data_IF_937180708213
#
_entry.id   IF_937180708213
#
_cell.length_a   1.000
_cell.length_b   1.000
_cell.length_c   1.000
_cell.angle_alpha   90.00
_cell.angle_beta   90.00
_cell.angle_gamma   90.00
#
_symmetry.space_group_name_H-M   'P 1'
#
loop_
_entity.id
_entity.type
_entity.pdbx_description
1 polymer ?
#
# COMPACT_ATOMS: atom_id res chain seq x y z
N UNK A 1 24.46 -6.40 14.05
CA UNK A 1 23.15 -5.93 13.75
C UNK A 1 23.36 -6.23 12.45
N UNK A 2 22.41 -6.86 11.82
CA UNK A 2 22.81 -7.25 9.78
C UNK A 2 22.70 -5.57 9.55
N UNK A 3 23.66 -5.24 8.58
CA UNK A 3 23.54 -3.83 7.86
C UNK A 3 22.70 -3.91 6.71
N UNK A 4 22.37 -5.17 6.30
CA UNK A 4 21.18 -4.99 4.96
C UNK A 4 19.87 -4.83 5.58
N UNK A 5 19.52 -4.24 4.39
CA UNK A 5 17.64 -3.83 4.31
C UNK A 5 17.09 -4.68 4.18
N UNK A 6 15.85 -4.70 5.14
CA UNK A 6 14.62 -5.24 5.15
C UNK A 6 14.38 -6.15 3.36
N UNK A 7 13.42 -6.99 3.34
CA UNK A 7 12.77 -7.38 2.13
C UNK A 7 12.09 -5.87 1.35
N UNK A 8 12.19 -5.56 0.36
CA UNK A 8 11.71 -5.04 -0.65
C UNK A 8 10.39 -5.36 -1.07
N UNK A 9 9.02 -4.30 -1.14
CA UNK A 9 8.09 -4.85 -1.44
C UNK A 9 7.62 -3.87 -2.55
N UNK A 10 6.70 -4.11 -3.23
CA UNK A 10 5.91 -2.36 -4.20
C UNK A 10 4.68 -2.15 -3.88
N UNK A 11 4.59 -0.93 -3.51
CA UNK A 11 3.07 -0.68 -3.55
C UNK A 11 2.41 0.17 -4.84
N UNK A 12 1.87 0.14 -5.59
CA UNK A 12 1.44 0.85 -6.84
C UNK A 12 0.14 0.96 -6.64
N UNK A 13 -0.21 2.21 -6.78
CA UNK A 13 -1.91 2.91 -7.06
C UNK A 13 -1.95 3.07 -8.23
N UNK A 14 -1.17 2.89 -9.30
CA UNK A 14 -1.91 3.11 -10.93
C UNK A 14 -1.90 4.48 -11.52
N UNK A 15 -0.64 5.07 -11.09
CA UNK A 15 -0.72 6.44 -11.01
C UNK A 15 -1.42 7.04 -12.69
N UNK A 16 -1.97 7.63 -12.80
CA UNK A 16 -2.34 8.90 -13.96
C UNK A 16 -1.30 9.40 -13.80
N UNK A 17 -0.40 10.07 -14.74
CA UNK A 17 0.09 11.35 -15.24
C UNK A 17 -0.24 11.90 -15.67
N UNK A 18 0.24 12.74 -15.46
CA UNK A 18 0.12 14.45 -16.62
C UNK A 18 0.09 14.34 -17.86
N UNK A 19 -1.16 14.35 -18.39
CA UNK A 19 -1.24 14.19 -20.18
C UNK A 19 -1.57 12.92 -20.46
N UNK A 20 -1.38 11.80 -19.43
CA UNK A 20 -1.34 10.52 -19.79
C UNK A 20 -2.85 10.16 -19.55
N UNK A 21 -3.01 8.47 -19.22
CA UNK A 21 -4.51 8.04 -19.78
C UNK A 21 -4.48 7.03 -18.59
N UNK A 22 -5.71 6.56 -17.93
CA UNK A 22 -6.15 5.32 -16.88
C UNK A 22 -5.28 4.00 -17.62
N UNK A 23 -5.52 3.80 -18.80
CA UNK A 23 -5.39 2.77 -19.90
C UNK A 23 -3.89 2.41 -19.79
N UNK A 24 -2.88 3.42 -20.16
CA UNK A 24 -2.00 3.63 -20.06
C UNK A 24 -1.35 3.35 -18.25
N UNK A 25 -1.80 4.02 -17.63
CA UNK A 25 -1.09 3.47 -15.95
C UNK A 25 -1.32 2.12 -15.57
N UNK A 26 -3.35 1.69 -15.76
CA UNK A 26 -3.06 0.05 -15.81
C UNK A 26 -1.91 -0.51 -16.62
N UNK A 27 -1.34 -0.46 -18.08
CA UNK A 27 -0.54 -1.30 -18.67
C UNK A 27 0.71 -1.16 -17.94
N UNK A 28 1.46 0.22 -17.67
CA UNK A 28 2.44 0.56 -16.74
C UNK A 28 2.42 -0.60 -15.43
N UNK A 29 1.58 -0.36 -14.63
CA UNK A 29 1.39 -1.04 -13.73
C UNK A 29 1.73 -2.66 -14.30
N UNK A 30 1.27 -2.85 -14.79
CA UNK A 30 1.44 -4.73 -15.23
C UNK A 30 2.97 -4.89 -15.88
N UNK A 31 3.35 -3.74 -16.41
CA UNK A 31 4.91 -3.97 -16.86
C UNK A 31 5.50 -3.39 -15.91
N UNK A 32 5.59 -2.70 -14.87
CA UNK A 32 6.40 -2.65 -13.57
C UNK A 32 6.29 -3.93 -12.77
N UNK A 33 5.18 -4.45 -12.55
CA UNK A 33 5.06 -5.91 -11.76
C UNK A 33 5.80 -6.90 -12.59
N UNK A 34 5.61 -7.00 -13.52
CA UNK A 34 7.25 -8.19 -14.26
C UNK A 34 8.45 -7.59 -14.26
N UNK A 35 8.96 -6.51 -14.17
CA UNK A 35 10.06 -5.54 -13.70
C UNK A 35 10.54 -5.95 -12.68
N UNK A 36 9.62 -5.63 -11.49
CA UNK A 36 10.04 -6.13 -9.57
C UNK A 36 10.32 -7.29 -9.97
N UNK A 37 9.22 -8.16 -10.08
CA UNK A 37 9.23 -9.36 -9.92
C UNK A 37 11.46 -10.14 -10.72
N UNK A 38 11.39 -9.23 -11.07
CA UNK A 38 12.53 -9.78 -12.46
C UNK A 38 13.86 -8.99 -11.20
N UNK A 39 13.58 -7.96 -10.57
CA UNK A 39 14.51 -7.80 -9.94
C UNK A 39 14.11 -8.29 -8.20
N UNK A 40 13.61 -9.13 -7.74
CA UNK A 40 13.38 -9.57 -6.89
C UNK A 40 12.82 -9.11 -5.48
N UNK A 41 11.72 -8.34 -5.87
CA UNK A 41 11.00 -7.86 -5.14
C UNK A 41 9.69 -8.61 -4.50
N UNK A 42 9.47 -9.02 -3.02
CA UNK A 42 9.08 -9.57 -2.59
C UNK A 42 7.01 -9.64 -2.45
N UNK A 43 7.07 -8.58 -2.98
CA UNK A 43 5.64 -8.43 -3.32
C UNK A 43 5.19 -7.35 -3.75
N UNK A 44 3.96 -7.23 -4.84
CA UNK A 44 3.58 -6.45 -5.56
C UNK A 44 1.91 -5.93 -5.24
N UNK A 45 1.80 -5.03 -4.60
CA UNK A 45 0.57 -4.49 -3.70
C UNK A 45 -0.15 -3.37 -4.61
N UNK A 46 -1.63 -3.43 -5.00
CA UNK A 46 -2.43 -2.52 -5.50
C UNK A 46 -3.09 -1.90 -4.55
N UNK A 47 -3.42 -0.88 -4.30
CA UNK A 47 -3.88 0.10 -3.86
C UNK A 47 -5.77 0.28 -4.29
N UNK A 48 -6.88 0.98 -3.61
CA UNK A 48 -8.13 0.79 -3.60
C UNK A 48 -8.31 2.39 -3.07
N UNK A 49 -8.84 3.46 -4.47
CA UNK A 49 -9.45 4.29 -4.38
C UNK A 49 -10.33 5.04 -5.41
N UNK A 50 -11.31 5.24 -4.96
CA UNK A 50 -12.44 5.60 -5.53
C UNK A 50 -12.51 7.27 -5.78
N UNK A 51 -13.34 7.05 -7.34
CA UNK A 51 -13.45 8.96 -7.65
C UNK A 51 -12.17 9.30 -7.44
N UNK A 52 -10.87 9.00 -7.76
CA UNK A 52 -9.66 9.72 -8.14
C UNK A 52 -9.44 10.04 -9.41
N UNK A 53 -9.11 10.97 -9.99
CA UNK A 53 -8.74 11.31 -11.36
C UNK A 53 -7.03 11.09 -11.28
N UNK A 54 -6.55 11.16 -10.42
CA UNK A 54 -5.23 10.61 -10.64
C UNK A 54 -5.04 9.34 -10.12
N UNK A 55 -5.83 8.05 -10.19
CA UNK A 55 -5.21 7.11 -9.82
C UNK A 55 -6.57 5.90 -10.06
N UNK A 56 -5.98 5.05 -11.09
CA UNK A 56 -6.63 4.23 -11.94
C UNK A 56 -6.91 2.85 -11.09
N UNK A 57 -6.52 2.17 -9.93
CA UNK A 57 -6.30 1.19 -9.20
C UNK A 57 -8.11 1.73 -8.32
N UNK A 58 -8.90 1.18 -8.45
CA UNK A 58 -10.18 1.38 -8.45
C UNK A 58 -10.79 -0.40 -7.91
N UNK A 59 -10.59 -0.82 -9.21
CA UNK A 59 -10.77 -2.24 -9.04
C UNK A 59 -9.82 -3.45 -8.47
N UNK A 60 -9.56 -3.15 -7.43
CA UNK A 60 -8.15 -4.50 -6.90
C UNK A 60 -8.20 -5.26 -7.32
N UNK A 61 -9.14 -6.18 -6.75
CA UNK A 61 -9.70 -7.37 -7.25
C UNK A 61 -8.92 -8.15 -8.62
N UNK A 62 -9.71 -7.03 -9.56
CA UNK A 62 -9.77 -7.51 -10.91
C UNK A 62 -8.38 -7.19 -11.51
N UNK A 63 -7.68 -5.89 -11.06
CA UNK A 63 -6.12 -5.65 -10.89
C UNK A 63 -5.36 -6.64 -10.38
N UNK A 64 -5.12 -7.03 -9.33
CA UNK A 64 -4.57 -8.30 -8.67
C UNK A 64 -4.59 -9.44 -9.88
N UNK A 65 -5.83 -9.87 -10.46
CA UNK A 65 -5.95 -11.07 -10.80
C UNK A 65 -5.46 -10.82 -12.61
N UNK A 66 -5.04 -9.31 -12.79
CA UNK A 66 -4.27 -9.16 -14.52
C UNK A 66 -2.46 -9.27 -14.34
N UNK A 67 -2.47 -8.48 -12.70
CA UNK A 67 -0.75 -8.90 -12.34
C UNK A 67 -0.41 -10.06 -11.82
N UNK A 68 -1.29 -11.17 -11.60
CA UNK A 68 -0.96 -12.55 -11.01
C UNK A 68 -1.21 -13.28 -12.45
N UNK A 69 -1.61 -13.05 -13.39
CA UNK A 69 -1.70 -13.38 -14.33
C UNK A 69 -0.27 -13.43 -15.57
N UNK A 70 0.45 -12.16 -15.38
CA UNK A 70 1.76 -11.43 -16.11
C UNK A 70 3.12 -12.11 -15.69
N UNK A 71 3.02 -12.52 -14.26
CA UNK A 71 4.44 -12.43 -13.31
C UNK A 71 3.77 -14.18 -12.75
N UNK A 72 4.94 -14.56 -12.00
CA UNK A 72 4.98 -15.94 -12.20
C UNK A 72 5.09 -16.34 -10.41
N UNK A 73 6.29 -15.67 -9.92
CA UNK A 73 6.68 -16.12 -8.78
C UNK A 73 6.56 -14.81 -7.60
N UNK A 74 6.31 -13.28 -7.94
CA UNK A 74 6.18 -12.53 -6.96
C UNK A 74 5.01 -12.63 -6.08
N UNK A 75 4.74 -12.07 -4.92
CA UNK A 75 3.59 -12.50 -4.50
C UNK A 75 2.30 -10.87 -5.10
N UNK A 76 1.08 -11.57 -5.33
CA UNK A 76 0.41 -10.12 -5.39
C UNK A 76 -0.42 -9.88 -4.75
N UNK A 77 -1.46 -8.78 -4.58
CA UNK A 77 -2.35 -8.58 -3.24
C UNK A 77 -2.74 -6.76 -3.76
N UNK A 78 -3.47 -6.62 -2.21
CA UNK A 78 -4.02 -5.35 -2.04
C UNK A 78 -3.31 -5.03 -0.99
N UNK A 79 -2.95 -3.52 -1.38
CA UNK A 79 -2.52 -2.28 0.11
C UNK A 79 -3.10 -0.99 0.01
N UNK A 80 -4.35 -1.15 0.16
CA UNK A 80 -5.51 -2.45 0.51
C UNK A 80 -7.13 -2.24 0.17
N UNK A 81 -7.05 -3.45 0.20
CA UNK A 81 -8.85 -3.80 -0.06
C UNK A 81 -9.13 -2.95 1.06
N UNK A 82 -10.43 -1.78 0.99
CA UNK A 82 -11.13 -0.96 1.70
C UNK A 82 -12.69 -1.68 2.48
N UNK A 83 -12.17 -2.52 3.17
CA UNK A 83 -13.17 -3.39 3.72
C UNK A 83 -15.07 -2.82 3.59
N UNK A 84 -14.62 -1.61 4.75
CA UNK A 84 -15.86 -0.65 4.71
C UNK A 84 -16.56 -0.94 3.52
N UNK A 85 -16.29 -1.05 2.39
CA UNK A 85 -17.21 -1.03 1.16
C UNK A 85 -17.74 -2.20 0.41
N UNK A 86 -16.97 -2.83 1.15
CA UNK A 86 -17.50 -4.34 0.59
C UNK A 86 -18.08 -5.71 1.60
N UNK A 87 -18.84 -6.27 1.01
CA UNK A 87 -19.39 -7.44 1.77
C UNK A 87 -18.01 -8.61 2.03
N UNK A 88 -18.15 -8.74 2.97
CA UNK A 88 -16.97 -9.58 3.80
C UNK A 88 -16.79 -11.16 2.41
N UNK A 89 -18.08 -11.61 2.36
CA UNK A 89 -18.00 -12.77 1.50
C UNK A 89 -17.78 -12.58 0.33
N UNK A 90 -18.17 -11.22 -0.19
CA UNK A 90 -17.74 -10.80 -1.74
C UNK A 90 -16.07 -10.87 -1.58
N UNK A 91 -15.62 -10.30 -1.10
CA UNK A 91 -13.73 -10.27 -1.02
C UNK A 91 -13.42 -11.45 -0.45
N UNK A 92 -14.11 -12.15 -0.09
CA UNK A 92 -13.56 -13.77 0.38
C UNK A 92 -13.69 -14.80 -1.03
N UNK A 93 -14.59 -14.43 -2.09
CA UNK A 93 -14.67 -15.19 -2.99
C UNK A 93 -13.98 -14.67 -4.12
N UNK A 94 -14.19 -13.42 -3.94
CA UNK A 94 -12.62 -12.93 -5.09
C UNK A 94 -11.15 -13.13 -4.55
N UNK A 95 -11.09 -12.85 -3.49
CA UNK A 95 -9.76 -13.13 -3.35
C UNK A 95 -9.21 -14.95 -3.22
N UNK A 96 -10.29 -15.46 -2.66
CA UNK A 96 -10.22 -17.18 -2.57
C UNK A 96 -10.27 -17.70 -4.05
N UNK A 97 -10.99 -16.79 -5.18
CA UNK A 97 -10.66 -17.43 -6.64
C UNK A 97 -9.52 -17.04 -6.98
N UNK A 98 -8.85 -16.10 -6.72
CA UNK A 98 -7.32 -15.72 -7.22
C UNK A 98 -6.37 -16.55 -6.52
N UNK A 99 -6.73 -16.74 -4.86
CA UNK A 99 -6.08 -17.82 -4.23
C UNK A 99 -5.77 -19.03 -4.92
N UNK A 100 -7.30 -19.80 -5.77
CA UNK A 100 -7.18 -21.15 -6.16
C UNK A 100 -6.69 -20.94 -7.18
N UNK A 101 -6.57 -19.86 -8.21
CA UNK A 101 -5.83 -19.78 -9.61
C UNK A 101 -4.32 -19.36 -9.33
N UNK A 102 -3.68 -19.01 -8.54
CA UNK A 102 -2.33 -18.51 -7.93
C UNK A 102 -2.26 -18.85 -6.61
N UNK A 103 -1.82 -20.50 -6.61
CA UNK A 103 -1.53 -21.11 -5.20
C UNK A 103 -0.56 -20.21 -4.78
N UNK A 104 -0.68 -20.00 -3.67
CA UNK A 104 0.64 -19.52 -2.71
C UNK A 104 0.82 -18.14 -2.57
N UNK A 105 0.71 -17.70 -4.12
CA UNK A 105 0.53 -16.22 -4.38
C UNK A 105 0.36 -14.99 -3.49
N UNK A 106 -1.03 -14.56 -3.25
CA UNK A 106 -2.17 -14.06 -2.94
C UNK A 106 -2.12 -13.62 -1.88
N UNK A 107 -2.18 -12.28 -1.74
CA UNK A 107 -2.07 -11.57 -0.39
C UNK A 107 -3.26 -10.53 -0.17
N UNK A 108 -3.99 -10.51 0.96
CA UNK A 108 -5.21 -9.76 1.30
C UNK A 108 -4.79 -8.35 2.10
N UNK A 109 -4.58 -7.25 2.03
CA UNK A 109 -4.10 -6.40 2.67
C UNK A 109 -5.87 -5.47 2.69
N UNK A 110 -5.69 -5.20 4.48
CA UNK A 110 -7.41 -4.68 4.55
C UNK A 110 -7.35 -2.98 5.06
N UNK A 111 -7.76 -2.46 4.83
CA UNK A 111 -8.21 -1.33 4.99
C UNK A 111 -9.09 -0.67 5.77
N UNK A 112 -8.79 0.02 7.12
CA UNK A 112 -10.56 0.42 7.79
C UNK A 112 -11.35 2.17 6.72
N UNK A 113 -10.41 2.50 6.61
CA UNK A 113 -10.25 4.16 5.78
C UNK A 113 -11.40 3.92 4.13
N UNK A 114 -12.41 4.43 4.02
CA UNK A 114 -13.46 4.35 2.91
C UNK A 114 -12.55 4.87 1.86
N UNK A 115 -11.20 5.01 1.75
CA UNK A 115 -10.78 4.95 0.70
C UNK A 115 -11.20 6.57 -0.42
N UNK A 116 -11.83 7.36 0.10
CA UNK A 116 -13.03 7.84 -0.79
C UNK A 116 -13.76 9.51 0.13
N UNK A 117 -14.55 10.21 -0.43
CA UNK A 117 -15.25 11.50 -0.29
C UNK A 117 -16.27 10.59 0.01
N UNK A 118 -17.36 11.47 0.62
CA UNK A 118 -18.74 10.87 1.38
C UNK A 118 -19.56 11.02 0.17
N UNK A 119 -19.41 11.53 -0.51
CA UNK A 119 -20.54 11.24 -2.22
C UNK A 119 -20.58 9.77 -2.81
N UNK A 120 -18.81 9.49 -2.34
CA UNK A 120 -18.66 8.29 -3.06
C UNK A 120 -18.96 7.04 -2.17
N UNK A 121 -18.75 7.39 -1.10
CA UNK A 121 -19.02 6.64 -0.04
C UNK A 121 -20.60 5.90 -0.18
N UNK A 122 -21.50 7.07 -0.28
CA UNK A 122 -22.95 6.37 -1.11
C UNK A 122 -23.05 5.91 -1.73
N UNK A 123 -22.09 5.98 -2.81
CA UNK A 123 -22.38 5.53 -4.53
C UNK A 123 -21.89 4.19 -4.17
N UNK A 124 -20.99 3.88 -3.17
CA UNK A 124 -20.18 2.36 -3.21
C UNK A 124 -21.45 1.67 -2.30
N UNK A 125 -22.26 2.30 -1.24
CA UNK A 125 -22.83 1.97 0.27
C UNK A 125 -24.23 2.48 -0.44
N UNK A 126 -25.25 2.08 -0.88
CA UNK A 126 -26.42 2.94 -1.10
C UNK A 126 -27.50 2.57 0.27
N UNK A 127 -26.96 2.09 0.97
CA UNK A 127 -27.94 1.71 2.61
C UNK A 127 -27.24 2.27 3.78
N UNK A 128 -26.31 3.39 3.49
CA UNK A 128 -26.04 3.93 5.29
C UNK A 128 -26.42 4.93 5.60
N UNK A 129 -27.59 4.70 6.07
CA UNK A 129 -28.39 6.00 7.16
C UNK A 129 -27.68 4.98 8.56
N UNK A 130 -26.65 4.90 9.10
CA UNK A 130 -26.21 4.29 9.96
C UNK A 130 -25.66 6.10 10.67
N UNK A 131 -26.33 6.26 10.86
CA UNK A 131 -25.98 7.41 12.02
C UNK A 131 -25.89 6.72 13.54
N UNK A 132 -24.91 6.06 14.31
CA UNK A 132 -24.86 5.59 15.17
C UNK A 132 -24.38 4.27 15.26
N UNK A 133 -23.89 3.46 14.34
CA UNK A 133 -23.45 1.65 14.77
C UNK A 133 -21.85 1.64 14.90
N UNK A 134 -21.82 0.83 15.69
CA UNK A 134 -20.11 0.71 16.25
C UNK A 134 -19.27 0.26 15.18
N UNK A 135 -18.27 0.72 14.67
CA UNK A 135 -16.98 0.50 13.97
C UNK A 135 -17.18 -1.44 13.48
N UNK A 136 -17.91 -1.75 12.67
CA UNK A 136 -18.03 -2.96 12.19
C UNK A 136 -16.59 -3.95 11.55
N UNK A 137 -15.81 -2.87 11.29
CA UNK A 137 -14.27 -3.70 10.49
C UNK A 137 -14.32 -4.54 11.48
N UNK A 138 -13.69 -4.27 12.81
CA UNK A 138 -13.32 -5.82 13.52
C UNK A 138 -14.18 -6.97 13.40
N UNK A 139 -15.46 -7.21 13.18
CA UNK A 139 -16.38 -7.98 13.34
C UNK A 139 -15.98 -8.19 11.81
N UNK A 140 -16.11 -7.63 10.57
CA UNK A 140 -16.27 -8.25 9.29
C UNK A 140 -14.67 -8.46 8.85
N UNK A 141 -13.37 -8.05 9.31
CA UNK A 141 -12.15 -8.67 9.80
C UNK A 141 -11.96 -10.29 9.76
N UNK A 142 -12.81 -10.13 11.14
CA UNK A 142 -13.12 -11.89 11.61
C UNK A 142 -13.76 -12.94 10.50
N UNK A 143 -15.40 -12.38 10.51
CA UNK A 143 -15.74 -13.18 8.97
C UNK A 143 -15.17 -13.11 7.68
N UNK A 144 -14.49 -12.78 7.82
CA UNK A 144 -13.66 -12.59 6.50
C UNK A 144 -12.70 -13.76 7.13
N UNK A 145 -11.64 -13.57 7.69
CA UNK A 145 -11.05 -15.10 8.21
C UNK A 145 -11.69 -16.35 8.28
N UNK A 146 -13.02 -16.15 8.72
CA UNK A 146 -13.52 -17.27 8.63
C UNK A 146 -14.10 -18.34 7.46
N UNK A 147 -14.67 -17.20 6.54
CA UNK A 147 -14.68 -17.46 5.26
C UNK A 147 -13.35 -17.95 4.38
N UNK A 148 -11.83 -17.98 4.50
CA UNK A 148 -10.99 -18.28 4.32
C UNK A 148 -10.35 -19.51 5.13
N UNK A 149 -10.59 -19.63 5.91
CA UNK A 149 -9.98 -20.41 6.56
C UNK A 149 -11.25 -21.92 6.15
N UNK A 150 -10.69 -22.90 7.12
CA UNK A 150 -11.79 -24.27 6.93
C UNK A 150 -12.77 -24.03 7.14
N UNK A 151 -13.81 -24.51 6.64
CA UNK A 151 -15.31 -24.96 6.78
C UNK A 151 -15.53 -25.53 7.73
N UNK A 152 -16.26 -24.89 9.07
CA UNK A 152 -16.81 -25.52 10.06
C UNK A 152 -18.00 -26.45 9.62
N UNK A 153 -18.11 -27.79 10.26
CA UNK A 153 -19.03 -29.01 10.01
C UNK A 153 -20.53 -28.41 9.48
N UNK A 154 -21.26 -27.30 10.11
CA UNK A 154 -22.76 -27.03 9.85
C UNK A 154 -22.65 -25.40 9.29
N UNK A 155 -21.48 -24.81 9.05
CA UNK A 155 -21.48 -23.40 8.47
C UNK A 155 -22.27 -23.39 7.13
N UNK A 156 -23.71 -22.53 7.63
CA UNK A 156 -24.21 -22.12 6.56
C UNK A 156 -24.28 -21.78 5.29
N UNK A 157 -23.02 -20.86 5.58
CA UNK A 157 -22.36 -19.81 4.25
C UNK A 157 -21.09 -20.28 4.19
N UNK A 158 -20.94 -20.36 3.04
CA UNK A 158 -19.21 -20.62 2.50
C UNK A 158 -19.07 -20.00 1.15
N UNK A 159 -17.77 -19.31 1.37
CA UNK A 159 -17.11 -18.43 0.42
C UNK A 159 -16.42 -19.67 -1.07
N UNK A 160 -17.19 -19.85 -1.74
CA UNK A 160 -16.92 -20.62 -2.59
C UNK A 160 -16.30 -19.99 -4.25
N UNK A 161 -14.39 -20.04 -4.27
CA UNK A 161 -13.66 -21.46 -3.77
C UNK A 161 -12.89 -21.25 -2.74
N UNK A 162 -13.01 -20.03 -2.29
CA UNK A 162 -12.13 -18.97 -0.88
C UNK A 162 -12.10 -20.50 0.15
N UNK A 163 -13.08 -21.30 0.70
CA UNK A 163 -13.19 -22.06 1.90
C UNK A 163 -11.86 -22.90 1.76
N UNK A 164 -11.27 -22.81 2.96
CA UNK A 164 -9.35 -23.76 3.21
C UNK A 164 -8.57 -23.28 2.42
N UNK A 165 -8.30 -21.82 1.65
CA UNK A 165 -7.56 -21.25 0.88
C UNK A 165 -6.59 -20.43 2.04
N UNK A 166 -6.69 -20.44 2.82
CA UNK A 166 -6.33 -19.38 3.74
C UNK A 166 -5.33 -18.13 3.46
N UNK A 167 -5.74 -17.52 2.42
CA UNK A 167 -5.24 -15.82 2.28
C UNK A 167 -4.54 -15.59 2.87
N UNK A 168 -3.41 -14.84 2.58
CA UNK A 168 -2.52 -14.33 4.12
C UNK A 168 -3.67 -12.81 4.50
N UNK A 169 -4.32 -12.77 5.54
CA UNK A 169 -4.61 -11.52 5.71
C UNK A 169 -3.29 -10.19 6.34
N UNK A 170 -3.74 -8.95 6.24
CA UNK A 170 -2.68 -8.01 6.49
C UNK A 170 -3.68 -7.06 6.84
N UNK A 171 -3.66 -6.63 8.08
CA UNK A 171 -4.15 -5.19 8.42
C UNK A 171 -3.47 -3.54 8.03
N UNK A 172 -4.12 -2.94 7.23
CA UNK A 172 -3.32 -1.46 7.18
C UNK A 172 -4.00 -0.39 7.80
N UNK A 173 -2.92 0.65 8.14
CA UNK A 173 -3.57 1.80 8.71
C UNK A 173 -2.19 2.69 8.97
N UNK A 174 -2.56 3.91 9.39
CA UNK A 174 -1.98 5.07 9.79
C UNK A 174 -1.87 5.21 11.14
N UNK A 175 -2.74 4.25 11.59
CA UNK A 175 -3.54 4.60 13.23
C UNK A 175 -3.31 3.87 14.07
N UNK A 176 -3.46 4.07 15.36
CA UNK A 176 -3.02 3.24 16.89
C UNK A 176 -4.10 1.93 17.06
N UNK A 177 -4.98 2.56 16.61
CA UNK A 177 -6.23 1.41 16.32
C UNK A 177 -5.94 0.19 15.61
N UNK A 178 -5.30 0.48 14.43
CA UNK A 178 -4.86 -0.48 12.84
C UNK A 178 -4.23 -1.78 13.77
N UNK A 179 -2.89 -0.62 14.56
CA UNK A 179 -1.87 -1.50 14.76
C UNK A 179 -2.55 -2.26 16.37
N UNK A 180 -3.00 -2.03 17.12
CA UNK A 180 -3.87 -2.37 18.23
C UNK A 180 -4.71 -4.14 17.77
N UNK A 181 -5.11 -3.23 16.72
CA UNK A 181 -6.18 -4.85 15.74
C UNK A 181 -5.74 -6.08 15.55
N UNK A 182 -4.67 -5.41 14.77
CA UNK A 182 -3.64 -6.19 14.15
C UNK A 182 -3.24 -7.13 15.25
N UNK A 183 -2.30 -6.88 15.90
CA UNK A 183 -2.10 -7.17 17.31
C UNK A 183 -2.37 -8.03 18.00
N UNK A 184 -4.09 -7.52 18.75
CA UNK A 184 -5.08 -8.64 19.07
C UNK A 184 -5.53 -9.41 17.94
N UNK A 185 -5.76 -9.83 16.70
CA UNK A 185 -5.73 -10.66 16.07
C UNK A 185 -4.71 -11.41 15.06
N UNK A 186 -3.58 -11.44 15.94
CA UNK A 186 -2.68 -11.77 15.84
C UNK A 186 -2.19 -11.93 13.90
N UNK A 187 -2.35 -10.74 13.03
CA UNK A 187 -1.90 -10.57 11.59
C UNK A 187 -0.78 -9.46 11.96
N UNK A 188 -0.21 -10.14 10.72
CA UNK A 188 0.55 -8.76 9.62
C UNK A 188 0.50 -7.60 9.94
N UNK A 189 1.21 -6.63 10.17
CA UNK A 189 0.60 -4.94 9.99
C UNK A 189 1.64 -4.22 8.80
N UNK A 190 0.69 -3.55 8.73
CA UNK A 190 1.79 -2.55 7.52
C UNK A 190 0.90 -1.43 7.68
N UNK A 191 1.96 -0.51 7.83
CA UNK A 191 2.18 1.42 8.46
C UNK A 191 2.52 1.82 7.41
N UNK A 192 0.51 2.82 7.27
CA UNK A 192 0.79 3.70 6.09
C UNK A 192 1.60 5.24 5.99
N UNK A 193 2.95 4.75 6.17
CA UNK A 193 3.85 6.01 6.58
C UNK A 193 4.47 7.06 5.31
N UNK A 194 4.02 5.69 3.87
CA UNK A 194 4.43 6.97 2.86
C UNK A 194 3.46 8.32 3.32
N UNK A 195 2.53 8.31 3.62
CA UNK A 195 1.35 9.75 3.41
C UNK A 195 0.98 10.26 4.71
N UNK A 196 1.30 8.99 6.22
CA UNK A 196 0.24 9.84 7.03
C UNK A 196 1.55 8.73 8.33
N UNK A 197 2.89 9.56 8.72
CA UNK A 197 4.26 8.82 9.12
C UNK A 197 4.24 9.20 10.96
N UNK A 198 3.13 9.84 11.25
CA UNK A 198 3.13 10.79 12.93
C UNK A 198 2.96 9.90 13.94
N UNK A 199 1.99 9.02 13.44
CA UNK A 199 2.24 8.15 14.42
C UNK A 199 2.55 6.56 14.68
N UNK A 200 3.79 6.58 13.40
CA UNK A 200 4.55 5.20 13.56
C UNK A 200 5.25 4.60 14.30
N UNK A 201 5.82 4.98 14.93
CA UNK A 201 6.90 4.57 16.02
C UNK A 201 6.31 4.11 16.88
N UNK A 202 5.09 4.89 17.62
CA UNK A 202 4.45 4.17 18.93
C UNK A 202 3.25 3.40 18.18
N UNK A 203 2.67 2.94 16.90
CA UNK A 203 1.89 2.31 16.34
C UNK A 203 2.66 0.80 16.05
N UNK A 204 4.27 0.87 16.16
CA UNK A 204 4.97 -0.08 15.92
C UNK A 204 5.24 -0.70 17.19
N UNK A 205 5.10 0.15 18.52
CA UNK A 205 5.34 -0.31 19.88
C UNK A 205 4.55 -0.82 20.37
N UNK A 206 3.43 -0.32 19.95
CA UNK A 206 2.03 -0.61 20.37
C UNK A 206 2.17 -2.44 20.18
N UNK A 207 1.81 -2.40 18.79
CA UNK A 207 1.56 -3.74 17.49
C UNK A 207 2.61 -4.54 18.23
N UNK A 208 3.73 -4.36 18.60
CA UNK A 208 5.00 -5.89 18.96
C UNK A 208 4.74 -5.97 20.51
N UNK A 209 4.49 -4.96 21.45
CA UNK A 209 3.91 -4.99 23.09
C UNK A 209 3.11 -5.74 23.25
N UNK A 210 1.99 -5.46 22.55
CA UNK A 210 0.63 -6.47 22.60
C UNK A 210 0.23 -7.91 21.52
N UNK A 211 0.96 -8.10 20.73
CA UNK A 211 1.00 -8.84 19.89
C UNK A 211 0.66 -10.58 20.61
N UNK A 212 -0.79 -10.69 20.01
CA UNK A 212 -0.86 -12.52 20.21
C UNK A 212 -0.66 -12.97 19.67
N UNK A 213 0.30 -14.24 19.37
CA UNK A 213 1.12 -14.94 18.63
C UNK A 213 -0.59 -16.28 17.74
N UNK A 214 -0.63 -15.76 16.40
CA UNK A 214 -1.42 -16.90 16.04
C UNK A 214 -0.82 -18.24 15.48
N UNK A 215 -1.23 -19.34 15.10
CA UNK A 215 -0.41 -20.49 14.33
C UNK A 215 0.20 -19.90 13.24
N UNK A 216 -0.44 -19.19 12.29
CA UNK A 216 0.21 -18.59 11.13
C UNK A 216 1.19 -18.07 11.03
N UNK A 217 1.37 -16.85 12.21
CA UNK A 217 1.88 -15.73 12.55
C UNK A 217 2.71 -16.05 13.83
N UNK A 218 3.59 -16.66 14.42
CA UNK A 218 4.03 -16.94 15.73
C UNK A 218 4.55 -15.68 16.29
N UNK A 219 5.51 -15.09 15.11
CA UNK A 219 5.78 -13.52 16.12
C UNK A 219 5.05 -12.74 15.01
N UNK A 220 5.16 -11.11 15.56
CA UNK A 220 4.86 -9.82 14.59
C UNK A 220 5.89 -9.81 13.73
N UNK A 221 4.92 -9.26 12.51
CA UNK A 221 5.46 -9.24 11.08
C UNK A 221 5.16 -7.70 10.90
N UNK A 222 5.89 -6.55 10.96
CA UNK A 222 5.60 -4.99 10.90
C UNK A 222 6.26 -4.69 9.44
N UNK A 223 5.73 -4.26 8.77
CA UNK A 223 6.20 -3.70 7.35
C UNK A 223 5.67 -2.18 7.27
N UNK A 224 6.49 -1.09 6.31
CA UNK A 224 6.99 0.04 6.71
C UNK A 224 6.38 0.57 5.45
N UNK A 225 5.27 1.76 4.79
CA UNK A 225 5.07 2.24 3.80
C UNK A 225 6.28 3.47 3.61
N UNK A 226 6.59 3.61 2.77
CA UNK A 226 7.22 4.78 2.43
C UNK A 226 7.30 5.41 0.46
N UNK A 227 8.00 6.81 0.37
CA UNK A 227 7.83 6.94 -0.90
C UNK A 227 9.49 6.69 -0.89
N UNK A 228 9.86 6.28 -2.32
CA UNK A 228 11.21 6.07 -2.39
C UNK A 228 11.64 6.56 -4.30
N UNK A 229 12.22 8.02 -3.87
CA UNK A 229 13.06 7.82 -5.29
C UNK A 229 14.32 7.70 -5.51
N UNK A 230 14.79 6.52 -6.45
CA UNK A 230 16.26 6.47 -6.50
C UNK A 230 16.75 6.90 -7.70
N UNK A 231 17.76 7.57 -7.76
CA UNK A 231 18.36 8.22 -9.30
C UNK A 231 19.47 7.77 -9.22
N UNK A 232 20.39 7.64 -10.88
CA UNK A 232 22.21 8.17 -10.31
C UNK A 232 22.69 8.70 -9.44
N UNK A 233 22.01 10.10 -9.79
CA UNK A 233 22.23 11.30 -8.55
C UNK A 233 21.72 12.28 -7.85
N UNK A 234 22.27 12.57 -6.61
CA UNK A 234 21.12 13.03 -5.74
C UNK A 234 20.50 14.38 -6.38
N UNK A 235 20.91 15.19 -7.52
CA UNK A 235 19.99 16.15 -8.00
C UNK A 235 19.07 15.40 -8.90
N UNK A 236 19.09 14.37 -9.28
CA UNK A 236 18.41 14.28 -10.60
C UNK A 236 17.06 13.14 -9.52
N UNK A 237 17.28 12.69 -8.13
CA UNK A 237 16.21 12.08 -7.61
C UNK A 237 15.81 13.21 -7.12
N UNK A 238 16.14 14.52 -6.58
CA UNK A 238 15.64 15.70 -6.09
C UNK A 238 14.82 15.87 -6.59
N UNK A 239 14.75 16.28 -8.66
CA UNK A 239 14.18 17.01 -9.67
C UNK A 239 12.58 15.70 -9.51
N UNK A 240 13.05 14.83 -9.63
CA UNK A 240 12.00 13.54 -9.76
C UNK A 240 11.26 13.54 -8.61
N UNK A 241 11.49 14.07 -7.53
CA UNK A 241 10.93 13.81 -6.30
C UNK A 241 9.97 14.99 -5.98
N UNK A 242 10.15 16.19 -7.30
CA UNK A 242 9.16 17.09 -6.87
C UNK A 242 8.03 16.89 -7.26
N UNK A 243 7.39 15.62 -8.44
CA UNK A 243 6.56 15.16 -9.12
C UNK A 243 5.36 14.77 -7.50
N UNK A 244 5.91 14.25 -6.61
CA UNK A 244 5.44 13.59 -5.47
C UNK A 244 5.26 14.84 -4.33
N UNK A 245 6.48 15.86 -4.03
CA UNK A 245 6.08 16.87 -3.57
C UNK A 245 4.55 17.68 -3.73
N UNK A 246 4.49 17.79 -5.31
CA UNK A 246 3.83 18.80 -5.88
C UNK A 246 2.33 18.05 -5.71
N UNK A 247 2.09 16.70 -6.08
CA UNK A 247 1.02 16.00 -5.53
C UNK A 247 0.79 15.99 -4.24
N UNK A 248 1.67 15.82 -3.47
CA UNK A 248 0.96 16.64 -1.64
C UNK A 248 0.69 17.50 -1.52
N UNK A 249 1.55 18.98 -2.08
CA UNK A 249 1.25 20.07 -2.08
C UNK A 249 -0.48 20.04 -2.44
N UNK A 250 -0.77 19.48 -3.84
CA UNK A 250 -2.38 19.18 -4.18
C UNK A 250 -3.38 18.99 -2.77
N UNK A 251 -2.97 17.70 -2.40
CA UNK A 251 -3.38 17.16 -1.51
C UNK A 251 -3.89 18.12 -0.54
N UNK A 252 -3.05 18.85 -0.29
CA UNK A 252 -3.08 19.74 1.13
C UNK A 252 -3.96 21.00 1.06
N UNK A 253 -3.62 21.43 -0.45
CA UNK A 253 -4.91 22.57 -1.19
C UNK A 253 -6.11 21.35 -1.52
N UNK A 254 -6.31 20.20 -0.79
CA UNK A 254 -7.87 19.71 -1.22
C UNK A 254 -8.18 19.50 -2.71
N UNK A 255 -7.06 18.79 -3.37
CA UNK A 255 -7.02 18.80 -4.69
C UNK A 255 -6.27 17.41 -4.87
N UNK A 256 -6.92 16.76 -6.18
CA UNK A 256 -6.99 14.97 -6.39
C UNK A 256 -6.85 15.07 -7.60
N UNK A 257 -5.35 15.04 -8.92
CA UNK A 257 -5.43 15.02 -9.91
C UNK A 257 -4.23 14.00 -10.47
N UNK A 258 -4.30 14.22 -11.35
CA UNK A 258 -2.78 13.49 -12.05
C UNK A 258 -1.63 13.70 -11.52
N UNK A 259 -0.83 12.61 -11.54
CA UNK A 259 0.68 12.99 -11.04
C UNK A 259 1.32 13.88 -12.08
N UNK A 260 2.04 15.20 -11.28
CA UNK A 260 2.65 16.66 -12.04
C UNK A 260 3.65 15.70 -12.28
N UNK A 261 4.10 16.14 -13.55
CA UNK A 261 5.47 16.35 -14.26
C UNK A 261 6.45 17.05 -13.30
N UNK A 262 8.14 16.56 -13.68
CA UNK A 262 9.28 16.70 -12.33
C UNK A 262 9.33 18.35 -12.94
N UNK A 263 9.53 19.06 -11.55
CA UNK A 263 9.74 20.65 -11.95
C UNK A 263 11.43 20.57 -11.03
N UNK A 264 12.27 21.93 -11.69
CA UNK A 264 13.19 21.88 -10.76
C UNK A 264 13.16 22.16 -9.39
N UNK A 265 13.68 21.50 -8.49
CA UNK A 265 13.94 21.67 -6.90
C UNK A 265 13.69 23.68 -6.69
N UNK A 266 13.86 24.48 -7.39
CA UNK A 266 13.99 25.97 -7.20
C UNK A 266 12.73 26.33 -7.52
N UNK A 267 11.85 25.41 -8.74
CA UNK A 267 10.15 26.27 -9.18
C UNK A 267 9.43 25.40 -8.35
N UNK A 268 9.99 24.14 -7.31
CA UNK A 268 8.99 23.45 -6.46
C UNK A 268 8.97 24.74 -5.18
N UNK A 269 10.70 25.31 -5.17
CA UNK A 269 10.74 25.92 -3.70
C UNK A 269 9.44 27.69 -3.86
N UNK A 270 9.43 28.15 -5.44
CA UNK A 270 8.51 28.91 -5.61
C UNK A 270 6.76 28.79 -5.02
N UNK A 271 6.77 27.21 -4.90
CA UNK A 271 5.18 26.77 -5.53
C UNK A 271 4.63 26.78 -4.31
N UNK A 272 5.16 26.62 -3.16
CA UNK A 272 4.72 26.89 -1.93
C UNK A 272 4.92 27.46 -0.95
N UNK A 273 4.40 28.06 0.07
CA UNK A 273 4.39 28.81 1.13
C UNK A 273 5.48 27.86 2.10
N UNK A 274 6.22 28.92 3.47
CA UNK A 274 6.75 27.95 4.32
C UNK A 274 5.78 26.84 4.83
N UNK A 275 4.88 27.50 5.25
CA UNK A 275 3.86 26.49 6.06
C UNK A 275 3.10 25.59 5.49
N UNK A 276 3.16 25.75 3.95
CA UNK A 276 2.53 24.40 3.15
C UNK A 276 3.71 23.36 3.12
N UNK A 277 5.11 24.13 2.90
CA UNK A 277 6.04 23.64 2.63
C UNK A 277 6.61 22.43 4.12
N UNK A 278 6.51 23.10 4.93
CA UNK A 278 6.44 22.41 6.34
C UNK A 278 5.45 21.13 6.52
N UNK A 279 4.05 21.28 6.23
CA UNK A 279 3.20 21.02 6.27
C UNK A 279 3.53 19.11 5.07
N UNK A 280 3.56 19.22 3.66
CA UNK A 280 3.93 18.30 2.98
C UNK A 280 5.57 17.91 3.24
N UNK A 281 6.41 18.14 4.06
CA UNK A 281 7.28 17.72 4.39
C UNK A 281 7.42 16.75 5.33
N UNK A 282 6.36 17.06 6.45
CA UNK A 282 5.97 15.95 7.76
C UNK A 282 5.35 14.81 6.97
N UNK A 283 4.47 15.38 6.27
CA UNK A 283 3.80 13.89 5.73
C UNK A 283 4.72 13.07 4.69
N UNK A 284 5.88 13.61 4.31
CA UNK A 284 6.94 12.77 3.17
C UNK A 284 8.19 12.75 4.58
N UNK A 285 8.14 12.70 5.41
CA UNK A 285 9.03 12.45 6.48
C UNK A 285 9.68 11.04 6.68
N UNK A 286 8.86 9.91 5.88
CA UNK A 286 9.36 8.74 5.59
C UNK A 286 10.14 8.03 4.62
N UNK A 287 9.97 9.85 3.17
CA UNK A 287 10.43 9.18 2.33
C UNK A 287 11.92 9.18 2.37
N UNK A 288 12.23 8.45 1.20
CA UNK A 288 13.87 8.73 0.73
C UNK A 288 14.24 8.97 -1.29
N UNK A 289 15.03 9.75 -0.94
CA UNK A 289 15.48 10.13 -2.21
C UNK A 289 16.19 10.56 -2.49
N UNK A 290 17.33 10.04 -2.83
CA UNK A 290 18.86 10.29 -3.81
C UNK A 290 19.11 8.97 -4.72
N UNK A 291 20.97 9.20 -4.59
CA UNK A 291 21.79 8.31 -5.16
C UNK A 291 21.39 6.64 -4.49
N UNK A 292 22.07 5.69 -4.87
CA UNK A 292 21.48 4.00 -4.47
C UNK A 292 22.28 4.59 -3.02
N UNK A 293 23.37 5.21 -3.12
CA UNK A 293 24.26 5.43 -1.89
C UNK A 293 23.24 6.19 -0.77
N UNK A 294 22.83 7.17 -0.76
CA UNK A 294 22.20 8.35 -0.59
C UNK A 294 20.43 7.61 0.43
N UNK A 295 20.23 6.57 -0.60
CA UNK A 295 18.84 6.14 -0.35
C UNK A 295 19.12 4.99 0.35
N UNK A 296 20.47 4.01 0.24
CA UNK A 296 20.55 3.15 1.28
C UNK A 296 20.78 3.67 2.77
N UNK A 297 21.76 4.38 2.64
CA UNK A 297 21.60 5.65 4.05
C UNK A 297 20.40 5.84 4.96
N UNK A 298 19.59 6.64 4.07
CA UNK A 298 18.81 6.80 4.50
C UNK A 298 17.65 5.71 5.24
N UNK A 299 17.40 4.40 4.17
CA UNK A 299 16.76 3.08 4.45
C UNK A 299 16.98 2.49 5.51
N UNK A 300 18.56 2.42 5.55
CA UNK A 300 19.45 1.90 6.83
C UNK A 300 18.69 2.31 8.26
N UNK A 301 18.65 3.84 8.36
CA UNK A 301 18.27 4.52 9.49
C UNK A 301 17.14 4.65 9.58
N UNK A 302 16.11 4.54 8.71
CA UNK A 302 14.52 3.99 8.82
C UNK A 302 14.67 2.80 9.36
N UNK A 303 14.88 1.55 9.70
CA UNK A 303 15.08 0.17 9.61
C UNK A 303 15.35 -0.01 10.83
N UNK A 304 16.56 0.73 11.71
CA UNK A 304 17.17 1.48 12.78
C UNK A 304 16.12 2.09 13.50
N UNK A 305 15.54 2.82 13.21
CA UNK A 305 14.82 3.23 14.04
C UNK A 305 12.96 2.51 14.28
N UNK A 306 12.64 1.98 13.35
CA UNK A 306 11.57 0.96 12.95
C UNK A 306 11.71 0.14 13.52
N UNK A 307 12.79 -0.93 13.31
CA UNK A 307 12.84 -2.58 13.33
C UNK A 307 11.97 -2.87 12.28
N UNK A 308 11.43 -2.54 11.46
CA UNK A 308 10.50 -3.15 10.38
C UNK A 308 11.57 -4.65 9.83
N UNK A 309 10.46 -5.02 9.38
CA UNK A 309 10.57 -6.43 8.83
C UNK A 309 10.19 -6.73 7.50
N UNK A 310 9.81 -5.88 6.39
CA UNK A 310 9.39 -5.71 5.30
C UNK A 310 9.87 -4.10 5.15
N UNK A 311 9.89 -3.36 3.90
CA UNK A 311 9.41 -2.17 3.45
C UNK A 311 8.78 -2.06 2.31
N UNK A 312 7.43 -1.64 1.99
CA UNK A 312 6.79 -1.49 1.07
C UNK A 312 7.04 -0.21 0.47
N UNK A 313 7.27 -0.04 -0.71
CA UNK A 313 7.69 1.13 -1.73
C UNK A 313 6.72 1.77 -2.50
N UNK A 314 6.46 3.01 -2.55
CA UNK A 314 5.64 3.49 -3.98
C UNK A 314 6.56 4.95 -4.32
N UNK A 315 6.91 4.52 -5.62
CA UNK A 315 7.29 5.56 -6.34
C UNK A 315 7.01 6.31 -7.39
N UNK A 316 6.04 7.70 -6.60
CA UNK A 316 5.55 8.40 -7.59
C UNK A 316 6.55 9.38 -8.57
N UNK A 317 6.98 8.46 -9.86
CA UNK A 317 7.79 9.08 -10.90
C UNK A 317 6.36 9.13 -11.77
N UNK A 318 7.06 10.73 -12.52
CA UNK A 318 5.99 10.35 -13.87
C UNK A 318 5.95 9.83 -15.56
N UNK A 319 8.06 9.89 -15.71
CA UNK A 319 8.16 8.96 -16.23
C UNK A 319 8.40 7.37 -16.17
N UNK A 320 7.46 6.68 -17.20
CA UNK A 320 7.72 5.18 -16.49
C UNK A 320 9.11 4.69 -16.39
N UNK A 321 9.96 4.65 -17.41
CA UNK A 321 10.95 4.35 -17.95
C UNK A 321 12.26 4.38 -16.67
N UNK A 322 12.01 5.75 -16.36
CA UNK A 322 12.96 6.25 -15.21
C UNK A 322 11.91 6.22 -13.90
N UNK A 323 11.32 5.38 -13.73
CA UNK A 323 9.99 5.03 -12.58
C UNK A 323 10.51 3.41 -12.70
N UNK A 324 10.58 2.72 -13.60
CA UNK A 324 11.11 1.09 -13.56
C UNK A 324 13.28 1.32 -13.47
N UNK A 325 13.34 2.38 -13.62
CA UNK A 325 15.17 2.69 -13.65
C UNK A 325 15.31 2.60 -11.76
N UNK A 326 14.44 3.71 -11.21
CA UNK A 326 14.34 3.87 -9.13
C UNK A 326 13.86 2.47 -9.16
N UNK A 327 13.70 1.70 -9.51
CA UNK A 327 13.39 0.37 -8.79
C UNK A 327 14.67 -0.54 -9.14
N UNK A 328 14.80 -0.61 -10.53
CA UNK A 328 16.51 -1.46 -10.35
C UNK A 328 17.52 -0.88 -9.37
N UNK A 329 17.53 0.70 -9.64
CA UNK A 329 18.34 1.14 -8.83
C UNK A 329 18.82 1.04 -7.34
N UNK A 330 17.55 0.82 -6.72
CA UNK A 330 16.74 0.32 -5.21
C UNK A 330 17.11 -1.00 -4.83
N UNK A 331 16.76 -2.10 -5.62
CA UNK A 331 17.13 -3.37 -6.03
C UNK A 331 18.67 -3.51 -5.94
N UNK A 332 19.54 -2.73 -6.30
CA UNK A 332 20.74 -2.94 -6.14
C UNK A 332 21.58 -1.94 -4.96
N UNK A 333 21.10 -1.24 -4.37
CA UNK A 333 21.57 -0.52 -3.10
C UNK A 333 21.21 -1.00 -1.99
#
# INVERSE_FOLDING_TARGET
MSTDLPPLSVLDLSLIVEGGSAGEALRNTLDLARHCEALGYRRYWVAEHHNMDGVASSATAVLVGQIAAVTSTIRVGSGGVMLPNHAPLVVAEQFGTLATLYPGRIDLGLGRAPGTDRLTMRALRRHLDTAGEEDEFPRNVVELQAYLDDAEPDQPVRAIPGVGTKVPIWLLGSSLFSAQLAAYLGLPFAFASHFAPDLLDQALEIYRATYRPSERWPKPHAMVGLNVICAPTDDEAAMLFTSVQQRFLGMHRGRRGPLPRPVTPAEMEAMWSPAEKAGVMRMLSCAAAGSPATVRRQLQALRQRTGADEFIVAAGIHDHAARKRSYELLAAA
#
